data_IF_564863447100
#
_entry.id   IF_564863447100
#
_cell.length_a   1.000
_cell.length_b   1.000
_cell.length_c   1.000
_cell.angle_alpha   90.00
_cell.angle_beta   90.00
_cell.angle_gamma   90.00
#
_symmetry.space_group_name_H-M   'P 1'
#
loop_
_entity.id
_entity.type
_entity.pdbx_description
1 polymer ?
#
# COMPACT_ATOMS: atom_id res chain seq x y z
N UNK A 1 -15.98 -17.74 10.11
CA UNK A 1 -17.06 -16.86 9.20
C UNK A 1 -16.53 -16.58 8.41
N UNK A 2 -17.20 -17.01 7.11
CA UNK A 2 -16.62 -16.59 5.97
C UNK A 2 -16.59 -15.10 5.27
N UNK A 3 -16.26 -14.95 3.96
CA UNK A 3 -15.90 -13.85 2.92
C UNK A 3 -17.64 -13.78 3.46
N UNK A 4 -17.50 -11.99 3.55
CA UNK A 4 -19.00 -11.18 3.19
C UNK A 4 -18.71 -10.49 2.02
N UNK A 5 -19.61 -10.20 1.50
CA UNK A 5 -19.82 -8.48 0.23
C UNK A 5 -19.92 -7.14 0.93
N UNK A 6 -18.93 -6.49 1.10
CA UNK A 6 -18.71 -5.34 1.52
C UNK A 6 -19.10 -4.26 0.34
N UNK A 7 -19.75 -3.51 0.57
CA UNK A 7 -19.79 -2.09 0.08
C UNK A 7 -18.24 -1.17 -0.31
N UNK A 8 -18.19 -0.85 -1.36
CA UNK A 8 -17.07 -0.04 -0.67
C UNK A 8 -17.12 1.82 -0.41
N UNK A 9 -17.30 1.85 0.93
CA UNK A 9 -17.43 3.36 1.95
C UNK A 9 -17.14 3.22 2.63
N UNK A 10 -16.58 3.87 3.50
CA UNK A 10 -15.72 3.93 4.92
C UNK A 10 -16.65 2.93 5.52
N UNK A 11 -15.67 2.63 6.77
CA UNK A 11 -16.20 1.65 7.71
C UNK A 11 -16.70 2.21 8.67
N UNK A 12 -17.40 2.56 9.44
CA UNK A 12 -18.07 3.42 10.24
C UNK A 12 -17.37 2.81 11.73
N UNK A 13 -17.73 1.66 12.22
CA UNK A 13 -17.13 1.10 13.49
C UNK A 13 -15.50 0.60 13.22
N UNK A 14 -14.83 1.58 14.07
CA UNK A 14 -13.83 1.78 14.01
C UNK A 14 -12.80 0.71 14.31
N UNK A 15 -13.57 -0.60 15.47
CA UNK A 15 -12.67 -1.58 15.39
C UNK A 15 -12.42 -2.82 14.23
N UNK A 16 -14.01 -2.49 13.38
CA UNK A 16 -13.70 -3.69 12.44
C UNK A 16 -13.27 -2.81 11.09
N UNK A 17 -12.67 -1.46 11.19
CA UNK A 17 -11.85 -0.79 10.16
C UNK A 17 -10.95 -1.06 10.74
N UNK A 18 -10.20 -1.03 12.05
CA UNK A 18 -8.82 -1.33 12.42
C UNK A 18 -8.75 -2.36 11.27
N UNK A 19 -9.43 -3.55 12.21
CA UNK A 19 -8.98 -5.19 11.42
C UNK A 19 -9.37 -5.46 10.22
N UNK A 20 -10.07 -4.73 9.67
CA UNK A 20 -10.56 -4.85 8.05
C UNK A 20 -8.82 -3.84 7.38
N UNK A 21 -8.70 -2.99 7.72
CA UNK A 21 -7.03 -2.11 7.44
C UNK A 21 -6.28 -3.24 7.37
N UNK A 22 -5.55 -3.75 9.04
CA UNK A 22 -4.59 -4.71 9.19
C UNK A 22 -4.73 -5.81 7.89
N UNK A 23 -5.88 -6.46 7.38
CA UNK A 23 -5.98 -7.41 6.91
C UNK A 23 -5.82 -7.28 5.20
N UNK A 24 -6.30 -6.42 4.95
CA UNK A 24 -6.16 -5.68 3.77
C UNK A 24 -4.67 -5.00 3.30
N UNK A 25 -4.32 -4.51 4.18
CA UNK A 25 -2.80 -3.50 3.96
C UNK A 25 -2.26 -5.48 4.10
N UNK A 26 -2.31 -6.16 4.21
CA UNK A 26 -1.26 -7.52 4.13
C UNK A 26 -1.22 -7.83 3.40
N UNK A 27 -2.96 -8.23 2.45
CA UNK A 27 -3.24 -9.00 1.30
C UNK A 27 -2.46 -7.74 0.25
N UNK A 28 -2.57 -6.32 0.43
CA UNK A 28 -2.01 -5.45 -0.60
C UNK A 28 -0.41 -5.45 -1.06
N UNK A 29 -0.26 -5.81 0.38
CA UNK A 29 1.66 -5.86 0.77
C UNK A 29 1.91 -7.09 -0.29
N UNK A 30 1.21 -8.08 0.27
CA UNK A 30 1.68 -9.59 -0.68
C UNK A 30 1.52 -9.24 -2.38
N UNK A 31 0.40 -8.53 -2.66
CA UNK A 31 0.80 -8.20 -4.10
C UNK A 31 1.55 -6.95 -4.52
N UNK A 32 1.65 -6.44 -4.15
CA UNK A 32 2.85 -5.48 -4.21
C UNK A 32 4.05 -6.02 -5.00
N UNK A 33 4.68 -7.26 -3.41
CA UNK A 33 5.75 -7.87 -3.55
C UNK A 33 5.30 -9.10 -4.86
N UNK A 34 4.80 -9.60 -4.74
CA UNK A 34 4.71 -10.66 -5.92
C UNK A 34 5.00 -9.81 -7.24
N UNK A 35 4.27 -8.19 -7.35
CA UNK A 35 4.20 -7.74 -8.81
C UNK A 35 5.63 -7.18 -9.01
N UNK A 36 6.63 -6.58 -7.59
CA UNK A 36 7.84 -6.33 -7.45
C UNK A 36 9.22 -7.16 -8.51
N UNK A 37 8.21 -8.94 -7.90
CA UNK A 37 9.27 -9.24 -8.10
C UNK A 37 9.24 -10.38 -9.79
N UNK A 38 7.65 -10.42 -9.69
CA UNK A 38 7.44 -11.41 -11.21
C UNK A 38 7.81 -10.60 -12.27
N UNK A 39 7.90 -9.05 -12.22
CA UNK A 39 7.80 -8.28 -13.51
C UNK A 39 9.14 -7.38 -13.02
N UNK A 40 10.26 -7.49 -11.90
CA UNK A 40 10.78 -6.73 -11.49
C UNK A 40 11.23 -5.45 -11.91
N UNK A 41 9.71 -5.00 -11.27
CA UNK A 41 9.48 -3.09 -11.09
C UNK A 41 9.66 -2.90 -9.60
N UNK A 42 9.76 -1.45 -9.29
CA UNK A 42 9.93 -0.90 -8.25
C UNK A 42 9.04 -0.48 -8.23
N UNK A 43 8.37 -1.01 -6.49
CA UNK A 43 7.18 -0.72 -5.84
C UNK A 43 7.06 -0.07 -4.65
N UNK A 44 6.46 1.11 -4.32
CA UNK A 44 6.45 1.02 -2.81
C UNK A 44 5.06 1.55 -2.42
N UNK A 45 4.75 1.56 -1.18
CA UNK A 45 3.81 1.71 -0.72
C UNK A 45 4.19 2.39 0.32
N UNK A 46 3.19 3.75 0.58
CA UNK A 46 2.93 4.36 2.06
C UNK A 46 1.58 4.94 2.61
N UNK A 47 1.43 4.31 3.90
CA UNK A 47 0.17 4.23 4.22
C UNK A 47 0.27 4.77 5.63
N UNK A 48 -0.65 5.83 6.17
CA UNK A 48 -0.88 6.32 7.23
C UNK A 48 -2.53 5.37 7.43
N UNK A 49 -2.14 4.44 8.80
CA UNK A 49 -3.20 4.17 9.37
C UNK A 49 -4.46 4.30 9.92
N UNK A 50 -5.49 4.32 10.54
CA UNK A 50 -6.57 4.77 11.46
C UNK A 50 -6.11 5.41 12.60
N UNK A 51 -5.19 4.31 13.26
CA UNK A 51 -4.47 5.19 14.54
C UNK A 51 -3.26 6.34 14.36
N UNK A 52 -3.26 6.67 12.80
CA UNK A 52 -1.69 7.50 12.88
C UNK A 52 -0.61 7.31 12.45
N UNK A 53 -0.59 5.79 12.62
CA UNK A 53 0.69 5.10 12.84
C UNK A 53 1.07 5.13 11.14
N UNK A 54 2.28 5.06 10.70
CA UNK A 54 3.14 4.81 9.48
C UNK A 54 2.89 3.41 9.16
N UNK A 55 2.96 3.13 8.21
CA UNK A 55 3.25 1.63 7.65
C UNK A 55 3.87 1.77 6.19
N UNK A 56 5.18 1.31 6.07
CA UNK A 56 5.59 1.02 4.64
C UNK A 56 6.01 -0.09 3.98
N UNK A 57 5.94 -0.11 2.80
CA UNK A 57 6.33 -1.30 1.96
C UNK A 57 7.26 -1.24 0.72
N UNK A 58 8.41 -1.67 0.79
CA UNK A 58 8.82 -1.26 -1.09
C UNK A 58 9.56 -2.89 -1.21
N UNK A 59 9.83 -2.64 -2.65
CA UNK A 59 10.17 -3.85 -3.16
C UNK A 59 12.01 -4.24 -2.94
N UNK A 60 12.25 -4.12 -3.88
CA UNK A 60 13.62 -4.84 -4.47
C UNK A 60 14.87 -3.64 -3.81
N UNK A 61 14.31 -2.12 -4.04
CA UNK A 61 14.75 -1.26 -3.49
C UNK A 61 14.30 -0.34 -2.35
N UNK A 62 15.10 0.32 -1.22
CA UNK A 62 14.48 1.26 -0.60
C UNK A 62 13.31 1.97 -0.85
N UNK A 63 12.06 2.83 -0.28
CA UNK A 63 11.48 4.15 -0.49
C UNK A 63 11.71 5.10 -0.95
N UNK A 64 12.95 5.72 0.11
CA UNK A 64 13.79 6.59 -0.39
C UNK A 64 14.78 6.49 -1.81
N UNK A 65 14.96 5.68 -2.33
CA UNK A 65 15.33 5.61 -3.60
C UNK A 65 14.37 5.92 -4.93
N UNK A 66 12.82 5.03 -4.80
CA UNK A 66 12.03 5.18 -5.35
C UNK A 66 11.22 6.49 -5.40
N UNK A 67 11.43 6.91 -3.80
CA UNK A 67 10.73 8.34 -4.20
C UNK A 67 11.71 9.81 -5.02
N UNK A 68 12.72 9.37 -4.46
CA UNK A 68 13.81 9.97 -5.53
C UNK A 68 13.76 9.56 -6.75
N UNK A 69 13.62 8.50 -7.01
CA UNK A 69 13.99 8.56 -8.77
C UNK A 69 12.16 9.30 -9.36
N UNK A 70 11.02 9.29 -8.66
CA UNK A 70 10.14 9.56 -8.83
C UNK A 70 10.22 11.57 -8.77
N UNK A 71 10.91 11.90 -7.71
CA UNK A 71 10.60 13.37 -7.77
C UNK A 71 11.93 14.07 -8.80
N UNK A 72 12.85 13.41 -8.91
CA UNK A 72 13.55 13.61 -10.16
C UNK A 72 12.89 13.73 -11.63
N UNK A 73 12.01 13.05 -11.77
CA UNK A 73 11.72 12.51 -13.48
C UNK A 73 11.11 14.37 -13.71
N UNK A 74 10.92 14.82 -15.00
CA UNK A 74 10.30 15.68 -15.23
C UNK A 74 9.02 15.56 -15.03
N UNK A 75 8.75 17.45 -14.79
CA UNK A 75 7.46 17.46 -14.10
C UNK A 75 6.27 16.57 -15.31
N UNK A 76 6.37 16.72 -16.37
CA UNK A 76 5.12 16.17 -17.57
C UNK A 76 5.36 14.40 -17.73
N UNK A 77 6.44 13.95 -16.74
CA UNK A 77 6.49 12.24 -16.64
C UNK A 77 5.96 11.62 -15.79
N UNK A 78 5.41 12.35 -14.65
CA UNK A 78 5.07 12.31 -13.28
C UNK A 78 3.56 12.01 -13.07
N UNK A 79 2.66 11.98 -14.02
CA UNK A 79 1.73 11.67 -14.16
C UNK A 79 0.89 12.80 -14.07
#
# INVERSE_FOLDING_TARGET
MGRVKLQIKRIENTTNRQVTFSKRRNGLIKKAYELSVLCDVDVALIMFSPSGRLSLFSGNKSIEEILGRYVNLPEHERG
#
